data_IF_521429680577
#
_entry.id   IF_521429680577
#
_cell.length_a   1.000
_cell.length_b   1.000
_cell.length_c   1.000
_cell.angle_alpha   90.00
_cell.angle_beta   90.00
_cell.angle_gamma   90.00
#
_symmetry.space_group_name_H-M   'P 1'
#
loop_
_entity.id
_entity.type
_entity.pdbx_description
1 polymer ?
#
# COMPACT_ATOMS: atom_id res chain seq x y z
N UNK A 1 45.25 16.85 -30.12
CA UNK A 1 44.14 17.52 -29.95
C UNK A 1 43.09 17.09 -28.63
N UNK A 2 43.61 17.20 -27.51
CA UNK A 2 42.57 17.79 -25.96
C UNK A 2 41.04 17.91 -26.50
N UNK A 3 39.77 17.09 -26.21
CA UNK A 3 38.77 17.37 -26.62
C UNK A 3 38.12 18.83 -25.19
N UNK A 4 37.52 19.69 -25.61
CA UNK A 4 37.19 20.86 -25.54
C UNK A 4 36.60 20.65 -23.67
N UNK A 5 36.95 21.14 -22.56
CA UNK A 5 36.29 21.59 -21.63
C UNK A 5 34.99 22.17 -21.58
N UNK A 6 34.23 21.18 -21.63
CA UNK A 6 32.91 22.08 -21.22
C UNK A 6 32.75 22.56 -19.94
N UNK A 7 32.50 24.08 -19.87
CA UNK A 7 32.33 24.59 -18.58
C UNK A 7 31.18 24.13 -18.20
N UNK A 8 30.90 24.25 -16.56
CA UNK A 8 29.71 23.93 -15.56
C UNK A 8 28.60 25.12 -15.97
N UNK A 9 27.13 24.89 -15.95
CA UNK A 9 26.35 26.29 -15.64
C UNK A 9 25.33 26.20 -17.08
N UNK A 10 23.92 26.14 -16.75
CA UNK A 10 23.39 26.32 -17.33
C UNK A 10 22.61 25.27 -18.52
N UNK A 11 21.53 24.35 -17.57
CA UNK A 11 20.99 23.58 -18.51
C UNK A 11 20.43 22.38 -17.82
N UNK A 12 20.96 21.83 -16.63
CA UNK A 12 20.08 20.62 -15.74
C UNK A 12 18.90 20.52 -15.10
N UNK A 13 18.62 22.20 -14.64
CA UNK A 13 17.01 22.48 -13.88
C UNK A 13 15.67 22.31 -14.63
N UNK A 14 15.92 22.38 -16.07
CA UNK A 14 14.27 22.51 -16.74
C UNK A 14 13.43 21.21 -16.60
N UNK A 15 14.46 20.08 -16.88
CA UNK A 15 13.41 18.89 -17.31
C UNK A 15 13.61 17.87 -16.25
N UNK A 16 14.06 18.22 -14.81
CA UNK A 16 14.05 17.71 -13.92
C UNK A 16 12.80 17.88 -12.57
N UNK A 17 11.94 18.60 -12.89
CA UNK A 17 10.81 19.33 -12.14
C UNK A 17 9.56 18.53 -13.15
N UNK A 18 9.59 18.19 -14.34
CA UNK A 18 8.44 17.31 -15.24
C UNK A 18 8.47 16.01 -14.40
N UNK A 19 9.39 15.41 -14.16
CA UNK A 19 9.21 13.75 -13.68
C UNK A 19 9.34 13.99 -11.90
N UNK A 20 9.50 14.60 -11.36
CA UNK A 20 9.41 14.77 -9.90
C UNK A 20 8.01 15.33 -9.82
N UNK A 21 6.76 15.62 -10.28
CA UNK A 21 5.40 15.56 -9.70
C UNK A 21 5.18 14.68 -8.93
N UNK A 22 4.48 15.53 -8.04
CA UNK A 22 3.71 13.89 -6.73
C UNK A 22 2.85 12.60 -7.17
N UNK A 23 2.53 13.08 -8.56
CA UNK A 23 2.12 11.91 -8.82
C UNK A 23 2.57 11.15 -9.87
N UNK A 24 3.93 11.44 -10.98
CA UNK A 24 4.65 10.41 -11.29
C UNK A 24 5.60 9.97 -10.49
N UNK A 25 6.09 10.37 -9.32
CA UNK A 25 6.63 9.85 -8.03
C UNK A 25 5.96 9.00 -7.55
N UNK A 26 4.50 8.91 -7.60
CA UNK A 26 4.02 7.47 -7.12
C UNK A 26 3.88 6.68 -7.79
N UNK A 27 3.55 7.09 -9.29
CA UNK A 27 3.50 6.15 -10.46
C UNK A 27 5.44 5.15 -10.34
N UNK A 28 6.00 5.73 -10.08
CA UNK A 28 7.43 5.12 -10.20
C UNK A 28 7.52 4.35 -8.70
N UNK A 29 7.28 5.14 -7.80
CA UNK A 29 7.36 4.43 -6.24
C UNK A 29 6.32 2.78 -6.36
N UNK A 30 5.48 2.94 -6.93
CA UNK A 30 4.67 1.70 -7.47
C UNK A 30 4.91 0.71 -8.38
N UNK A 31 5.35 0.98 -8.92
CA UNK A 31 6.38 0.07 -10.05
C UNK A 31 7.35 -0.40 -9.43
N UNK A 32 8.62 0.14 -8.33
CA UNK A 32 9.40 -0.19 -7.72
C UNK A 32 8.99 -0.71 -6.57
N UNK A 33 8.32 -1.17 -6.14
CA UNK A 33 7.56 -2.08 -4.88
C UNK A 33 6.87 -3.41 -6.08
N UNK A 34 6.54 -2.80 -7.04
CA UNK A 34 6.04 -4.23 -7.36
C UNK A 34 7.10 -5.48 -7.69
N UNK A 35 8.24 -4.30 -8.91
CA UNK A 35 9.35 -5.48 -9.20
C UNK A 35 10.25 -6.10 -8.55
N UNK A 36 10.33 -4.64 -6.73
CA UNK A 36 10.92 -5.78 -5.75
C UNK A 36 10.31 -6.91 -4.68
N UNK A 37 9.42 -6.60 -5.18
CA UNK A 37 8.56 -7.71 -4.65
C UNK A 37 8.47 -9.16 -4.99
N UNK A 38 9.08 -8.97 -6.34
CA UNK A 38 8.97 -10.32 -7.36
C UNK A 38 10.42 -10.75 -7.80
N UNK A 39 11.32 -9.28 -7.17
CA UNK A 39 13.03 -9.63 -7.52
C UNK A 39 13.79 -10.63 -6.65
N UNK A 40 12.89 -10.25 -5.31
CA UNK A 40 13.57 -10.52 -3.72
C UNK A 40 13.43 -12.42 -4.00
N UNK A 41 12.65 -12.86 -4.63
CA UNK A 41 12.40 -14.26 -4.59
C UNK A 41 13.15 -15.25 -5.34
N UNK A 42 13.48 -16.10 -5.00
CA UNK A 42 14.42 -17.55 -5.54
C UNK A 42 13.59 -18.27 -6.69
N UNK A 43 13.98 -18.19 -7.46
CA UNK A 43 13.85 -19.18 -8.80
C UNK A 43 14.19 -20.06 -8.88
N UNK A 44 15.13 -20.84 -7.65
CA UNK A 44 15.39 -22.17 -7.91
C UNK A 44 14.85 -22.81 -6.46
N UNK A 45 14.13 -21.81 -5.54
CA UNK A 45 13.45 -22.50 -4.62
C UNK A 45 12.04 -23.29 -5.00
N UNK A 46 11.74 -24.01 -4.72
CA UNK A 46 9.91 -24.44 -4.97
C UNK A 46 8.90 -23.48 -4.16
N UNK A 47 7.80 -23.17 -5.09
CA UNK A 47 6.99 -22.29 -4.39
C UNK A 47 5.94 -23.07 -3.44
N UNK A 48 5.17 -22.44 -2.41
CA UNK A 48 5.18 -23.16 -1.14
C UNK A 48 3.62 -23.50 -2.42
N UNK A 49 3.05 -24.70 -2.26
CA UNK A 49 1.32 -24.79 -2.43
C UNK A 49 0.55 -24.46 -1.22
N UNK A 50 -0.66 -24.11 -1.12
CA UNK A 50 -1.15 -23.33 -0.17
C UNK A 50 -2.55 -24.43 -0.44
N UNK A 51 -3.45 -24.01 0.73
CA UNK A 51 -4.46 -25.12 1.01
C UNK A 51 -5.31 -24.97 -0.10
N UNK A 52 -5.70 -23.29 -0.58
CA UNK A 52 -6.73 -23.45 -1.64
C UNK A 52 -5.46 -22.31 -3.16
N UNK A 53 -6.28 -22.56 -3.61
CA UNK A 53 -5.55 -22.17 -4.71
C UNK A 53 -5.75 -20.12 -5.28
N UNK A 54 -5.16 -19.43 -5.77
CA UNK A 54 -5.48 -18.15 -5.69
C UNK A 54 -6.76 -17.76 -6.76
N UNK A 55 -7.85 -17.38 -5.70
CA UNK A 55 -9.13 -17.18 -6.01
C UNK A 55 -9.17 -15.85 -6.90
N UNK A 56 -8.15 -15.25 -7.51
CA UNK A 56 -8.33 -14.59 -8.72
C UNK A 56 -7.38 -14.83 -9.84
N UNK A 57 -7.15 -16.06 -10.05
CA UNK A 57 -6.45 -16.57 -11.26
C UNK A 57 -7.43 -17.15 -12.25
N UNK A 58 -7.61 -16.44 -12.96
CA UNK A 58 -8.26 -16.70 -14.31
C UNK A 58 -7.99 -17.63 -15.14
N UNK A 59 -7.16 -18.60 -15.35
CA UNK A 59 -6.64 -19.81 -16.00
C UNK A 59 -7.37 -20.82 -15.75
N UNK A 60 -8.17 -21.21 -16.09
CA UNK A 60 -9.55 -22.37 -15.99
C UNK A 60 -8.30 -23.44 -16.08
N UNK A 61 -9.01 -24.67 -15.00
CA UNK A 61 -8.09 -25.47 -15.04
C UNK A 61 -8.96 -26.28 -15.90
N UNK A 62 -9.60 -26.17 -16.92
CA UNK A 62 -10.32 -26.71 -18.17
C UNK A 62 -9.75 -26.65 -19.53
N UNK A 63 -8.78 -26.61 -19.72
CA UNK A 63 -8.11 -26.77 -21.00
C UNK A 63 -8.29 -26.56 -22.72
N UNK A 64 -9.29 -27.23 -22.14
CA UNK A 64 -10.13 -27.92 -23.68
C UNK A 64 -11.49 -26.82 -25.13
N UNK A 65 -11.43 -25.73 -23.97
CA UNK A 65 -12.37 -24.88 -24.99
C UNK A 65 -12.09 -23.15 -24.88
N UNK A 66 -10.66 -22.86 -25.24
CA UNK A 66 -10.45 -21.10 -25.42
C UNK A 66 -9.49 -20.88 -26.29
N UNK A 67 -10.80 -20.69 -27.75
CA UNK A 67 -10.03 -20.43 -28.86
C UNK A 67 -10.10 -18.75 -28.82
N UNK A 68 -8.32 -18.37 -28.86
CA UNK A 68 -8.17 -17.04 -29.13
C UNK A 68 -8.26 -15.63 -28.03
N UNK A 69 -8.21 -16.42 -26.97
CA UNK A 69 -7.93 -15.24 -25.91
C UNK A 69 -6.94 -15.17 -25.45
N UNK A 70 -6.14 -13.83 -25.20
CA UNK A 70 -4.89 -13.38 -24.55
C UNK A 70 -4.75 -14.53 -23.94
N UNK A 71 -3.21 -14.73 -23.93
CA UNK A 71 -2.40 -15.95 -23.09
C UNK A 71 -2.27 -15.39 -21.59
N UNK A 72 -3.59 -15.96 -20.70
CA UNK A 72 -3.83 -15.37 -19.17
C UNK A 72 -2.58 -15.25 -18.81
N UNK A 73 -1.74 -14.61 -18.14
CA UNK A 73 -0.71 -14.34 -17.01
C UNK A 73 -0.46 -14.60 -16.27
N UNK A 74 0.05 -15.92 -15.44
CA UNK A 74 -0.37 -15.88 -14.18
C UNK A 74 -0.28 -15.18 -13.07
N UNK A 75 -0.67 -14.97 -12.13
CA UNK A 75 -1.00 -13.97 -11.06
C UNK A 75 0.50 -13.93 -10.23
N UNK A 76 0.61 -12.77 -10.15
CA UNK A 76 1.54 -12.30 -9.08
C UNK A 76 2.13 -12.94 -7.87
N UNK A 77 3.35 -13.20 -7.46
CA UNK A 77 3.82 -14.32 -6.35
C UNK A 77 2.72 -13.69 -5.30
N UNK A 78 1.68 -13.98 -4.50
CA UNK A 78 1.09 -13.46 -3.59
C UNK A 78 0.39 -14.50 -2.81
N UNK A 79 0.27 -14.78 -1.41
CA UNK A 79 -0.99 -15.90 -0.64
C UNK A 79 -1.96 -14.86 -0.25
N UNK A 80 -2.87 -15.18 -0.07
CA UNK A 80 -4.00 -14.56 0.20
C UNK A 80 -4.33 -15.21 1.77
N UNK A 81 -4.39 -14.65 2.44
CA UNK A 81 -4.72 -15.30 3.86
C UNK A 81 -6.22 -14.41 4.69
N UNK A 82 -7.37 -14.93 4.69
CA UNK A 82 -8.93 -14.50 5.05
C UNK A 82 -8.64 -14.82 6.74
N UNK A 83 -8.51 -13.54 7.54
CA UNK A 83 -8.29 -13.35 8.81
C UNK A 83 -9.50 -12.99 9.91
N UNK A 84 -9.79 -13.79 10.66
CA UNK A 84 -11.05 -12.76 11.56
C UNK A 84 -10.55 -12.30 12.88
N UNK A 85 -10.78 -11.15 12.95
CA UNK A 85 -10.61 -10.23 14.31
C UNK A 85 -11.14 -9.64 14.85
N UNK A 86 -11.26 -10.28 16.45
CA UNK A 86 -12.56 -9.71 17.20
C UNK A 86 -11.97 -8.64 17.46
N UNK A 87 -12.56 -7.27 17.32
CA UNK A 87 -12.50 -6.22 18.08
C UNK A 87 -12.44 -5.85 19.46
N UNK A 88 -11.98 -5.27 20.14
CA UNK A 88 -11.81 -4.68 21.37
C UNK A 88 -13.60 -4.83 22.16
N UNK A 89 -13.33 -5.83 22.90
CA UNK A 89 -14.89 -5.80 23.55
C UNK A 89 -14.96 -4.88 24.45
N UNK A 90 -16.26 -4.27 24.10
CA UNK A 90 -16.89 -2.76 24.57
C UNK A 90 -17.58 -3.28 26.05
N UNK A 91 -17.72 -2.26 27.56
CA UNK A 91 -18.21 -3.04 28.41
C UNK A 91 -19.68 -2.41 28.30
N UNK A 92 -19.79 -3.64 28.88
CA UNK A 92 -21.56 -4.20 29.22
C UNK A 92 -22.25 -2.73 28.74
N UNK A 93 -22.10 -1.64 29.13
CA UNK A 93 -23.12 -0.09 29.55
C UNK A 93 -22.62 0.47 28.15
N UNK A 94 -22.04 0.09 27.39
CA UNK A 94 -22.16 0.53 26.27
C UNK A 94 -23.03 0.20 24.91
N UNK A 95 -23.75 0.91 24.43
CA UNK A 95 -24.43 0.83 22.97
C UNK A 95 -23.92 -0.39 21.98
N UNK A 96 -22.72 -0.17 22.09
CA UNK A 96 -21.67 -1.04 21.06
C UNK A 96 -22.11 -2.26 21.49
N UNK A 97 -21.98 -3.28 20.47
CA UNK A 97 -21.90 -4.79 20.76
C UNK A 97 -20.19 -4.85 20.20
N UNK A 98 -20.40 -6.84 20.73
CA UNK A 98 -19.02 -7.31 20.28
C UNK A 98 -18.97 -7.62 18.89
N UNK A 99 -18.18 -6.75 17.89
CA UNK A 99 -17.40 -6.98 16.20
C UNK A 99 -16.48 -7.92 16.08
N UNK A 100 -16.51 -9.22 15.16
CA UNK A 100 -15.80 -9.64 14.37
C UNK A 100 -15.24 -8.60 13.48
N UNK A 101 -14.37 -8.95 12.83
CA UNK A 101 -13.84 -8.57 11.33
C UNK A 101 -13.27 -9.63 10.78
N UNK A 102 -13.73 -9.79 9.44
CA UNK A 102 -12.97 -10.36 8.71
C UNK A 102 -12.48 -9.78 7.44
N UNK A 103 -10.64 -9.91 7.44
CA UNK A 103 -9.79 -9.36 6.47
C UNK A 103 -9.19 -10.03 6.00
N UNK A 104 -9.28 -9.85 4.24
CA UNK A 104 -8.47 -10.54 3.25
C UNK A 104 -7.04 -9.59 3.24
N UNK A 105 -6.25 -10.19 3.47
CA UNK A 105 -4.92 -9.71 3.39
C UNK A 105 -3.58 -11.00 2.93
N UNK A 106 -2.41 -10.51 2.73
CA UNK A 106 -1.77 -10.53 1.48
C UNK A 106 -0.07 -11.18 2.65
N UNK A 107 0.11 -11.93 1.80
CA UNK A 107 1.92 -12.60 2.17
C UNK A 107 2.56 -12.59 0.78
N UNK A 108 3.69 -11.34 0.94
CA UNK A 108 4.30 -11.49 -0.29
C UNK A 108 5.50 -12.88 -0.61
N UNK A 109 6.21 -13.50 0.97
CA UNK A 109 6.91 -14.39 0.73
C UNK A 109 7.04 -15.33 1.99
N UNK A 110 7.65 -16.56 1.45
CA UNK A 110 7.81 -16.98 2.82
C UNK A 110 9.34 -17.81 2.79
N UNK A 111 10.34 -18.11 4.23
CA UNK A 111 11.27 -18.33 4.25
C UNK A 111 11.34 -19.56 4.63
N UNK A 112 11.85 -20.92 3.77
CA UNK A 112 11.79 -21.91 4.00
C UNK A 112 12.59 -22.66 5.60
N UNK A 113 12.05 -23.20 6.32
CA UNK A 113 12.41 -23.57 7.38
C UNK A 113 13.23 -25.14 7.62
N UNK A 114 13.52 -25.67 7.86
CA UNK A 114 14.16 -27.12 8.53
C UNK A 114 12.47 -27.42 8.61
N UNK A 115 12.70 -28.87 8.60
CA UNK A 115 11.64 -30.04 8.49
C UNK A 115 10.97 -29.68 10.10
N UNK A 116 9.81 -29.64 10.14
CA UNK A 116 9.06 -29.48 11.29
C UNK A 116 8.64 -28.24 12.34
N UNK A 117 9.38 -27.20 11.17
CA UNK A 117 8.96 -25.86 11.76
C UNK A 117 8.48 -25.00 10.96
N UNK A 118 7.04 -24.08 11.40
CA UNK A 118 6.61 -23.18 10.54
C UNK A 118 7.46 -22.56 9.94
N UNK A 119 7.62 -22.37 8.27
CA UNK A 119 8.00 -21.16 7.36
C UNK A 119 7.58 -19.58 8.09
N UNK A 120 8.32 -18.96 8.04
CA UNK A 120 8.97 -17.42 8.08
C UNK A 120 7.92 -17.03 7.13
N UNK A 121 6.70 -16.19 7.48
CA UNK A 121 6.30 -14.76 6.82
C UNK A 121 7.19 -14.27 6.25
N UNK A 122 6.81 -13.99 5.17
CA UNK A 122 7.26 -11.99 4.86
C UNK A 122 6.32 -10.95 3.99
N UNK A 123 6.19 -9.70 4.91
CA UNK A 123 6.00 -8.63 3.94
C UNK A 123 6.83 -8.14 3.52
N UNK A 124 6.85 -7.61 1.82
CA UNK A 124 8.10 -6.79 1.12
C UNK A 124 7.89 -6.05 0.97
N UNK A 125 8.53 -4.66 1.30
CA UNK A 125 7.79 -3.08 0.55
C UNK A 125 9.49 -2.59 0.26
N UNK A 126 9.14 -1.38 -1.20
CA UNK A 126 10.26 -0.66 -1.49
C UNK A 126 10.23 0.81 -0.91
N UNK A 127 10.99 0.98 -0.27
CA UNK A 127 11.52 2.58 -0.19
C UNK A 127 12.49 3.33 -1.62
N UNK A 128 12.02 4.34 -1.74
CA UNK A 128 12.47 5.09 -3.29
C UNK A 128 13.08 6.48 -2.85
N UNK A 129 14.44 6.69 -2.94
CA UNK A 129 15.25 7.69 -2.83
C UNK A 129 14.50 8.52 -4.05
N UNK A 130 14.23 9.75 -4.02
CA UNK A 130 14.20 11.05 -4.71
C UNK A 130 14.39 12.43 -4.12
N UNK A 131 15.31 12.59 -5.66
CA UNK A 131 15.92 13.80 -5.42
C UNK A 131 15.31 14.73 -5.03
N UNK A 132 15.49 15.27 -3.95
CA UNK A 132 14.67 16.69 -3.94
C UNK A 132 16.05 17.98 -3.47
N UNK A 133 15.38 18.68 -4.11
CA UNK A 133 16.35 20.03 -3.59
C UNK A 133 16.45 20.81 -2.16
N UNK A 134 15.47 19.87 -1.26
CA UNK A 134 15.48 20.29 -0.49
C UNK A 134 16.00 19.40 0.81
N UNK A 135 15.39 18.49 0.42
CA UNK A 135 15.35 16.84 1.30
C UNK A 135 16.79 16.52 1.57
N UNK A 136 17.69 16.08 0.84
CA UNK A 136 18.93 15.49 0.66
C UNK A 136 19.83 15.78 1.15
N UNK A 137 20.11 16.28 2.70
CA UNK A 137 21.25 16.86 3.21
C UNK A 137 22.38 15.00 3.22
N UNK A 138 21.85 13.95 2.96
CA UNK A 138 22.34 12.60 2.68
C UNK A 138 21.69 12.00 2.07
N UNK A 139 22.81 11.42 0.52
CA UNK A 139 22.38 10.47 0.04
C UNK A 139 22.29 9.26 0.52
N UNK A 140 21.85 8.18 0.06
CA UNK A 140 21.47 7.05 0.51
C UNK A 140 22.98 6.18 0.22
N UNK A 141 23.41 6.22 -0.85
CA UNK A 141 24.56 5.25 -1.31
C UNK A 141 25.80 5.62 -0.91
N UNK A 142 25.61 6.66 0.06
CA UNK A 142 27.08 6.97 1.24
C UNK A 142 26.96 7.10 2.19
N UNK A 143 25.34 6.76 2.64
CA UNK A 143 25.39 6.83 4.07
C UNK A 143 24.21 5.48 4.38
N UNK A 144 23.66 4.56 3.58
CA UNK A 144 23.06 3.18 3.89
C UNK A 144 24.21 2.62 5.11
N UNK A 145 25.20 2.46 4.95
CA UNK A 145 26.07 1.49 5.18
C UNK A 145 26.55 2.02 6.51
N UNK A 146 27.04 2.95 6.69
CA UNK A 146 27.49 3.77 8.22
C UNK A 146 26.46 4.30 9.13
N UNK A 147 25.52 4.47 8.74
CA UNK A 147 24.19 5.63 9.08
C UNK A 147 23.02 4.45 9.11
N UNK A 148 22.62 3.53 8.51
CA UNK A 148 21.52 3.00 8.37
C UNK A 148 19.65 3.42 9.73
N UNK A 149 20.38 3.42 10.81
CA UNK A 149 19.10 4.15 11.48
C UNK A 149 19.02 5.23 11.81
N UNK A 150 19.56 6.45 11.00
CA UNK A 150 19.18 7.84 10.44
C UNK A 150 18.66 7.70 9.54
N UNK A 151 19.48 7.29 8.05
CA UNK A 151 18.46 7.38 7.05
C UNK A 151 17.07 6.56 7.48
N UNK A 152 16.69 5.39 8.37
CA UNK A 152 15.35 4.65 8.38
C UNK A 152 14.65 5.86 9.06
N UNK A 153 15.69 6.45 9.99
CA UNK A 153 14.52 7.74 11.02
C UNK A 153 14.18 8.66 9.99
N UNK A 154 14.78 9.68 8.90
CA UNK A 154 14.68 10.40 7.80
C UNK A 154 13.29 9.92 7.34
N UNK A 155 13.37 8.33 7.06
CA UNK A 155 12.02 7.68 6.04
C UNK A 155 10.87 7.57 6.88
N UNK A 156 11.03 7.24 8.76
CA UNK A 156 9.99 7.43 9.40
C UNK A 156 9.57 8.77 9.67
N UNK A 157 10.56 9.88 9.23
CA UNK A 157 9.76 11.01 9.40
C UNK A 157 8.46 11.49 8.12
N UNK A 158 9.03 11.52 6.86
CA UNK A 158 8.86 12.02 5.66
C UNK A 158 7.95 10.77 5.00
N UNK A 159 8.07 9.88 5.37
CA UNK A 159 7.04 8.69 4.57
C UNK A 159 6.20 7.75 5.40
N UNK A 160 5.65 8.78 7.33
CA UNK A 160 4.93 7.84 8.05
C UNK A 160 3.63 7.27 7.74
N UNK A 161 2.99 7.85 7.49
CA UNK A 161 1.25 7.18 6.56
C UNK A 161 2.03 6.23 5.62
N UNK A 162 3.04 5.71 4.96
CA UNK A 162 3.09 5.12 3.59
C UNK A 162 3.99 3.78 4.52
N UNK A 163 4.76 4.13 5.31
CA UNK A 163 5.48 3.07 6.60
C UNK A 163 4.33 2.69 7.23
N UNK A 164 3.39 3.26 7.94
CA UNK A 164 2.35 2.87 8.96
C UNK A 164 1.40 1.94 8.20
N UNK A 165 0.69 2.07 7.16
CA UNK A 165 -0.04 1.61 5.88
C UNK A 165 0.48 0.03 5.62
N UNK A 166 1.92 0.33 5.67
CA UNK A 166 2.95 -1.37 5.02
C UNK A 166 2.57 -1.88 6.52
N UNK A 167 3.12 -1.64 7.19
CA UNK A 167 3.10 -2.76 8.76
C UNK A 167 1.73 -2.93 8.98
N UNK A 168 0.84 -2.19 9.21
CA UNK A 168 -0.40 -2.42 9.53
C UNK A 168 -0.99 -3.00 8.76
N UNK A 169 -0.95 -3.63 7.29
CA UNK A 169 -0.80 -4.75 6.54
C UNK A 169 -0.06 -5.82 6.89
N UNK A 170 1.14 -5.78 7.13
CA UNK A 170 1.82 -6.94 7.73
C UNK A 170 1.54 -7.41 8.61
N UNK A 171 1.17 -6.76 9.78
CA UNK A 171 0.58 -6.69 11.47
C UNK A 171 -0.56 -8.20 11.15
N UNK A 172 -1.68 -7.24 10.51
CA UNK A 172 -3.16 -7.63 10.03
C UNK A 172 -2.84 -9.17 9.42
N UNK A 173 -1.57 -9.34 8.28
CA UNK A 173 -1.30 -10.65 7.72
C UNK A 173 -0.76 -11.54 8.43
N UNK A 174 -0.33 -11.18 9.57
CA UNK A 174 0.54 -11.72 10.44
C UNK A 174 1.87 -12.35 10.13
N UNK A 175 2.30 -11.70 9.39
CA UNK A 175 4.21 -11.84 8.99
C UNK A 175 4.91 -11.72 10.00
N UNK A 176 5.49 -12.51 10.23
CA UNK A 176 7.00 -12.71 10.85
C UNK A 176 7.86 -11.20 11.30
N UNK A 177 8.24 -11.32 9.05
CA UNK A 177 9.28 -10.53 8.81
C UNK A 177 8.71 -9.84 8.14
N UNK A 178 9.11 -8.02 8.11
CA UNK A 178 8.89 -7.01 7.28
C UNK A 178 10.82 -6.94 6.49
N UNK A 179 10.26 -6.86 5.35
CA UNK A 179 11.74 -6.35 4.24
C UNK A 179 11.44 -5.24 3.76
N UNK A 180 12.08 -4.67 4.24
CA UNK A 180 12.13 -3.04 3.71
C UNK A 180 13.45 -3.12 2.60
N UNK A 181 13.28 -2.93 1.41
CA UNK A 181 14.23 -2.37 0.26
C UNK A 181 14.28 -0.87 0.22
N UNK A 182 15.76 -0.51 -0.06
CA UNK A 182 16.14 0.81 -0.07
C UNK A 182 16.25 0.81 -1.93
N UNK A 183 15.89 1.49 -2.35
CA UNK A 183 15.98 1.79 -4.02
C UNK A 183 16.21 2.96 -4.59
N UNK A 184 17.26 3.23 -4.83
CA UNK A 184 17.46 4.89 -5.40
C UNK A 184 17.41 4.64 -6.71
N UNK A 185 17.52 5.76 -7.78
CA UNK A 185 18.18 5.84 -9.24
C UNK A 185 19.10 5.69 -9.82
N UNK A 186 19.16 5.06 -10.72
CA UNK A 186 20.63 4.81 -11.33
C UNK A 186 21.37 6.14 -11.52
N UNK A 187 20.94 7.15 -12.05
CA UNK A 187 21.13 8.74 -11.90
C UNK A 187 19.93 9.15 -12.08
N UNK A 188 19.84 10.11 -10.63
CA UNK A 188 18.74 11.11 -10.44
C UNK A 188 17.96 11.47 -11.30
N UNK A 189 18.53 11.92 -12.56
CA UNK A 189 17.77 12.64 -13.80
C UNK A 189 17.19 11.31 -14.24
N UNK A 190 17.52 10.29 -14.31
CA UNK A 190 16.48 9.49 -14.90
C UNK A 190 15.58 8.87 -14.05
N UNK A 191 14.30 8.48 -14.86
CA UNK A 191 13.50 7.91 -13.40
C UNK A 191 13.15 6.61 -13.68
N UNK A 192 14.31 5.77 -14.87
CA UNK A 192 13.32 4.73 -15.34
C UNK A 192 14.28 3.49 -15.34
N UNK A 193 15.55 4.01 -14.56
CA UNK A 193 16.60 2.73 -14.01
C UNK A 193 16.62 3.29 -12.97
N UNK A 194 17.02 1.82 -11.77
CA UNK A 194 17.02 2.09 -10.74
C UNK A 194 18.21 0.95 -10.03
N UNK A 195 18.35 1.03 -9.02
CA UNK A 195 19.60 0.34 -8.16
C UNK A 195 19.39 0.01 -7.14
N UNK A 196 19.06 -1.45 -6.50
CA UNK A 196 18.16 -1.74 -5.22
C UNK A 196 19.97 -1.61 -4.52
N UNK A 197 19.84 -0.71 -3.15
CA UNK A 197 20.88 -0.82 -2.41
C UNK A 197 21.44 -1.80 -1.29
N UNK A 198 19.94 -1.74 -0.65
CA UNK A 198 20.10 -3.09 0.28
C UNK A 198 18.77 -3.45 0.62
N UNK A 199 18.27 -4.48 1.38
CA UNK A 199 17.10 -4.67 1.70
C UNK A 199 17.31 -5.10 3.45
N UNK A 200 16.69 -4.17 4.20
CA UNK A 200 16.73 -4.50 5.90
C UNK A 200 15.69 -5.06 6.65
N UNK A 201 15.94 -6.27 6.84
CA UNK A 201 15.08 -7.60 7.50
C UNK A 201 14.75 -6.88 9.18
N UNK A 202 13.61 -6.62 9.57
CA UNK A 202 13.19 -6.53 10.75
C UNK A 202 11.61 -7.60 11.06
N UNK A 203 11.60 -8.27 12.14
CA UNK A 203 10.35 -8.51 13.33
C UNK A 203 9.46 -7.53 13.02
N UNK A 204 8.38 -7.67 12.12
CA UNK A 204 6.67 -6.95 12.09
C UNK A 204 6.78 -6.21 13.27
N UNK A 205 6.62 -7.02 14.43
CA UNK A 205 6.13 -6.27 15.42
C UNK A 205 7.02 -4.98 16.15
N UNK A 206 8.40 -5.43 16.28
CA UNK A 206 9.72 -4.65 16.39
C UNK A 206 9.15 -3.31 15.58
N UNK A 207 9.33 -3.51 14.37
CA UNK A 207 9.31 -2.60 13.39
C UNK A 207 8.62 -1.31 13.35
N UNK A 208 6.66 -2.10 13.88
CA UNK A 208 5.97 -1.19 14.52
C UNK A 208 5.88 -0.74 15.49
N UNK A 209 6.83 -1.13 16.82
CA UNK A 209 7.30 -0.46 17.73
C UNK A 209 7.93 1.13 17.42
N UNK A 210 8.89 0.45 16.45
CA UNK A 210 10.08 1.49 16.16
C UNK A 210 9.31 2.81 15.08
N UNK A 211 8.36 2.44 14.49
CA UNK A 211 8.15 3.59 13.31
C UNK A 211 6.69 4.22 14.58
N UNK A 212 6.85 4.15 15.77
CA UNK A 212 5.63 4.78 17.25
C UNK A 212 4.17 4.59 16.90
N UNK A 213 3.97 3.14 16.00
CA UNK A 213 2.67 2.70 15.70
C UNK A 213 2.31 2.11 16.95
N UNK A 214 0.68 2.21 17.31
CA UNK A 214 0.18 2.09 18.34
C UNK A 214 -1.02 1.01 17.91
N UNK A 215 -1.11 -0.18 18.15
CA UNK A 215 -1.77 -1.30 17.82
C UNK A 215 -3.33 -1.33 18.17
N UNK A 216 -3.56 -0.85 20.00
CA UNK A 216 -4.72 -0.25 20.53
C UNK A 216 -5.41 0.67 20.37
N UNK A 217 -4.48 1.80 19.69
CA UNK A 217 -4.98 2.67 19.08
C UNK A 217 -5.98 2.92 17.53
N UNK A 218 -4.49 2.01 16.46
CA UNK A 218 -5.30 1.31 15.34
C UNK A 218 -6.50 0.80 15.55
N UNK A 219 -6.65 -0.24 16.50
CA UNK A 219 -8.38 -0.98 16.46
C UNK A 219 -9.33 0.20 17.20
N UNK A 220 -8.35 0.97 17.96
CA UNK A 220 -9.97 1.72 18.52
C UNK A 220 -10.63 2.68 17.45
N UNK A 221 -9.27 3.29 16.91
CA UNK A 221 -10.07 4.00 15.74
C UNK A 221 -11.02 3.26 14.44
N UNK A 222 -10.97 2.28 14.16
CA UNK A 222 -11.36 1.13 13.37
C UNK A 222 -12.87 0.73 14.46
N UNK A 223 -13.12 1.01 15.68
CA UNK A 223 -14.01 0.46 16.08
C UNK A 223 -15.25 1.72 16.59
N UNK A 224 -14.29 2.70 16.60
CA UNK A 224 -15.15 3.97 16.27
C UNK A 224 -15.59 4.32 15.24
N UNK A 225 -15.04 3.95 13.78
CA UNK A 225 -15.88 4.19 12.83
C UNK A 225 -16.79 2.86 12.66
N UNK A 226 -16.83 1.93 13.14
CA UNK A 226 -17.99 0.81 12.86
C UNK A 226 -19.00 1.18 13.70
N UNK A 227 -18.89 1.65 15.01
CA UNK A 227 -19.27 2.03 15.52
C UNK A 227 -20.74 3.14 15.28
N UNK A 228 -20.03 4.20 14.48
CA UNK A 228 -20.50 5.52 13.55
C UNK A 228 -21.74 4.53 12.58
N UNK A 229 -21.04 3.62 11.61
CA UNK A 229 -21.57 3.21 10.62
C UNK A 229 -23.15 2.57 11.55
N UNK A 230 -22.44 1.40 12.32
CA UNK A 230 -23.65 0.60 12.76
C UNK A 230 -24.42 1.29 13.83
N UNK A 231 -24.72 2.35 14.26
CA UNK A 231 -25.47 3.35 14.86
C UNK A 231 -26.52 4.36 13.57
N UNK A 232 -25.93 4.79 12.76
CA UNK A 232 -26.33 5.34 11.55
C UNK A 232 -27.98 5.11 11.04
N UNK A 233 -29.06 5.80 12.03
CA UNK A 233 -30.46 5.72 11.08
C UNK A 233 -30.45 6.20 9.64
N UNK A 234 -30.75 5.51 8.86
CA UNK A 234 -31.20 5.89 7.18
C UNK A 234 -32.31 6.80 7.56
N UNK A 235 -32.55 8.12 6.37
CA UNK A 235 -34.01 8.97 7.13
C UNK A 235 -35.43 8.29 6.37
N UNK A 236 -36.00 7.93 7.49
CA UNK A 236 -37.20 7.42 7.07
C UNK A 236 -37.80 6.25 7.66
N UNK A 237 -36.25 5.57 8.58
CA UNK A 237 -36.81 4.34 9.14
C UNK A 237 -37.58 4.20 10.62
N UNK A 238 -38.26 3.68 10.64
CA UNK A 238 -39.64 3.96 11.80
C UNK A 238 -38.53 3.76 12.84
N UNK A 239 -38.78 4.18 13.81
CA UNK A 239 -38.23 3.94 15.12
C UNK A 239 -38.88 2.29 15.72
N UNK A 240 -39.85 2.23 15.27
CA UNK A 240 -39.91 0.55 16.12
C UNK A 240 -39.53 -0.75 15.15
N UNK A 241 -38.83 -0.54 14.36
CA UNK A 241 -37.60 -1.85 14.08
C UNK A 241 -36.82 -2.28 14.78
N UNK A 242 -36.58 -1.35 15.79
CA UNK A 242 -35.45 -1.39 16.70
C UNK A 242 -35.40 -2.76 17.55
N UNK A 243 -35.84 -3.82 17.76
CA UNK A 243 -36.12 -4.58 18.67
C UNK A 243 -35.80 -5.91 17.56
N UNK A 244 -35.97 -6.01 16.31
CA UNK A 244 -35.23 -7.65 15.56
C UNK A 244 -33.86 -7.09 15.33
N UNK A 245 -32.87 -8.29 16.13
CA UNK A 245 -31.46 -8.36 16.26
C UNK A 245 -30.72 -8.07 15.20
N UNK A 246 -30.76 -7.68 14.58
CA UNK A 246 -30.12 -6.98 12.99
C UNK A 246 -30.97 -6.41 11.98
N UNK A 247 -31.81 -5.42 12.90
CA UNK A 247 -32.80 -4.40 11.92
C UNK A 247 -31.47 -3.15 11.67
N UNK A 248 -31.65 -3.25 9.67
CA UNK A 248 -30.54 -2.30 8.55
C UNK A 248 -30.05 -1.47 9.04
N UNK A 249 -28.38 -1.76 9.27
CA UNK A 249 -27.57 -1.15 9.22
C UNK A 249 -27.28 -0.73 7.21
N UNK A 250 -28.20 -0.73 6.34
CA UNK A 250 -28.29 -0.37 5.07
C UNK A 250 -28.10 1.14 4.76
N UNK A 251 -26.68 1.25 4.58
CA UNK A 251 -26.06 2.16 3.83
C UNK A 251 -25.11 2.21 2.91
N UNK A 252 -24.80 2.92 2.73
CA UNK A 252 -23.60 3.24 1.54
C UNK A 252 -22.71 4.53 2.24
N UNK A 253 -21.66 4.46 2.53
CA UNK A 253 -20.63 5.95 3.01
C UNK A 253 -18.90 5.92 2.42
N UNK A 254 -19.19 7.01 2.48
CA UNK A 254 -18.03 7.56 2.05
C UNK A 254 -16.96 7.72 3.07
N UNK A 255 -15.97 7.27 3.75
CA UNK A 255 -15.17 8.13 4.32
C UNK A 255 -13.72 8.75 3.76
N UNK A 256 -13.67 10.33 3.87
CA UNK A 256 -12.75 10.75 3.24
C UNK A 256 -12.01 11.65 4.30
N UNK A 257 -10.90 12.14 3.93
CA UNK A 257 -9.92 12.58 4.37
C UNK A 257 -9.84 14.09 3.59
N UNK A 258 -9.78 14.98 4.44
CA UNK A 258 -10.09 16.31 4.41
C UNK A 258 -8.33 16.69 3.37
N UNK A 259 -8.58 17.32 2.65
CA UNK A 259 -6.58 17.74 2.05
C UNK A 259 -6.23 18.95 2.58
N UNK A 260 -6.73 20.04 3.22
CA UNK A 260 -6.37 21.01 4.13
C UNK A 260 -6.45 20.96 5.51
N UNK A 261 -7.13 20.15 5.86
CA UNK A 261 -7.09 19.77 7.17
C UNK A 261 -7.02 18.09 8.21
N UNK A 262 -6.86 18.67 8.85
CA UNK A 262 -6.34 17.41 10.15
C UNK A 262 -7.16 16.33 10.63
N UNK A 263 -9.02 16.32 9.40
CA UNK A 263 -9.57 15.45 10.59
C UNK A 263 -10.16 14.44 9.16
N UNK A 264 -11.18 13.34 9.09
CA UNK A 264 -11.91 12.13 8.49
C UNK A 264 -12.96 13.01 8.41
N UNK A 265 -14.07 12.68 7.63
CA UNK A 265 -15.62 12.70 7.43
C UNK A 265 -16.40 11.68 7.06
N UNK A 266 -17.21 11.20 7.75
CA UNK A 266 -18.23 10.21 7.04
C UNK A 266 -19.52 10.66 6.54
N UNK A 267 -19.78 10.39 5.48
CA UNK A 267 -20.73 10.78 4.80
C UNK A 267 -21.21 9.30 4.56
N UNK A 268 -23.25 9.59 4.39
CA UNK A 268 -23.72 8.83 3.57
C UNK A 268 -23.82 9.16 2.48
N UNK A 269 -23.98 8.16 1.31
CA UNK A 269 -24.25 8.50 0.20
C UNK A 269 -25.96 7.93 0.00
N UNK A 270 -26.29 8.36 -1.62
CA UNK A 270 -26.84 7.55 -2.25
C UNK A 270 -26.44 5.97 -2.30
N UNK A 271 -27.49 4.83 -2.56
CA UNK A 271 -26.75 3.44 -3.27
C UNK A 271 -26.02 3.52 -4.32
N UNK A 272 -26.73 4.60 -5.29
CA UNK A 272 -26.12 4.52 -6.93
C UNK A 272 -24.45 5.56 -6.71
N UNK A 273 -24.30 5.66 -6.23
CA UNK A 273 -22.87 7.30 -5.71
C UNK A 273 -22.03 6.34 -6.23
N UNK A 274 -22.09 5.46 -6.60
CA UNK A 274 -20.43 4.57 -7.28
C UNK A 274 -20.94 3.44 -8.29
N UNK A 275 -22.03 3.43 -8.86
CA UNK A 275 -22.43 2.67 -10.01
C UNK A 275 -21.65 3.32 -10.89
N UNK A 276 -20.62 2.70 -11.76
CA UNK A 276 -20.26 3.20 -12.92
C UNK A 276 -21.61 4.03 -13.88
N UNK A 277 -22.21 4.94 -14.42
CA UNK A 277 -22.48 5.83 -15.41
C UNK A 277 -21.46 5.03 -16.48
N UNK A 278 -22.46 5.15 -17.54
CA UNK A 278 -21.55 3.43 -18.42
C UNK A 278 -21.11 4.89 -19.57
N UNK A 279 -20.70 6.02 -19.55
CA UNK A 279 -20.25 7.44 -19.90
C UNK A 279 -18.90 7.47 -19.79
N UNK A 280 -18.27 7.32 -20.64
CA UNK A 280 -16.63 7.36 -21.25
C UNK A 280 -16.46 9.19 -20.55
N UNK A 281 -15.76 9.36 -19.35
CA UNK A 281 -15.57 10.37 -19.12
C UNK A 281 -14.58 10.54 -20.39
N UNK A 282 -14.29 11.30 -21.45
CA UNK A 282 -13.58 11.43 -21.76
C UNK A 282 -12.10 12.38 -21.32
N UNK A 283 -11.17 11.80 -20.78
CA UNK A 283 -10.10 12.85 -20.15
C UNK A 283 -10.32 13.69 -21.26
N UNK A 284 -10.38 15.08 -20.84
CA UNK A 284 -10.20 15.89 -21.75
C UNK A 284 -8.31 16.50 -21.52
N UNK A 285 -7.62 16.45 -22.74
CA UNK A 285 -5.87 16.66 -22.42
C UNK A 285 -6.51 17.73 -22.66
N UNK A 286 -5.60 19.59 -21.63
CA UNK A 286 -5.83 20.37 -22.10
C UNK A 286 -4.91 20.47 -23.16
N UNK A 287 -4.52 20.62 -24.22
CA UNK A 287 -3.59 21.65 -25.18
C UNK A 287 -3.22 23.21 -24.90
N UNK A 288 -2.18 23.09 -24.37
CA UNK A 288 -1.94 24.80 -24.05
C UNK A 288 -1.84 25.18 -25.14
N UNK A 289 -2.69 26.20 -25.52
CA UNK A 289 -2.82 26.86 -26.67
C UNK A 289 -1.50 28.02 -26.65
N UNK A 290 -0.73 27.46 -27.64
CA UNK A 290 0.55 28.72 -27.65
C UNK A 290 0.29 29.98 -28.44
N UNK A 291 -0.15 30.93 -27.86
CA UNK A 291 -0.15 32.46 -27.90
C UNK A 291 1.04 33.14 -28.61
N UNK A 292 1.22 33.00 -30.14
CA UNK A 292 2.36 33.54 -30.87
C UNK A 292 1.53 35.02 -30.88
N UNK A 293 1.99 36.25 -29.93
CA UNK A 293 1.88 37.72 -30.70
C UNK A 293 3.52 37.85 -30.12
#
# INVERSE_FOLDING_TARGET
SEPPATHPGEGEGANTEAFNTVYKVGEEATCINQNLTVQLLSSTLPEKENEYPNPFDQRDEDEDEVEEEEEALPPSNVAYRYRKVDLPRVPEESKSRNISMIVRTEVDAYVPQPEGQEPVYAKIRALNEIPSTQQQKQPWRSSLESQKGAVLATEVHNNAFKLGRWVASALLAGTNVFKLGYVTRARMNDPFHHSLLSVQTYKTEEFAKQIGMNTSNAFGIVQAIVDLVMQYKAPGADDEEEEEEGASFAGKFLLLKEPSKSMIRLYAVPWEEFEESDGEEEMSESEDEEEEE
#
